data_IF_246295276997
#
_entry.id   IF_246295276997
#
_cell.length_a   1.000
_cell.length_b   1.000
_cell.length_c   1.000
_cell.angle_alpha   90.00
_cell.angle_beta   90.00
_cell.angle_gamma   90.00
#
_symmetry.space_group_name_H-M   'P 1'
#
loop_
_entity.id
_entity.type
_entity.pdbx_description
1 polymer ?
#
# COMPACT_ATOMS: atom_id res chain seq x y z
N UNK A 1 20.40 -26.85 15.15
CA UNK A 1 19.78 -26.13 14.03
C UNK A 1 19.48 -24.49 14.34
N UNK A 2 19.84 -24.37 15.94
CA UNK A 2 20.03 -22.96 16.38
C UNK A 2 21.23 -22.04 16.02
N UNK A 3 22.45 -22.98 15.66
CA UNK A 3 23.56 -22.41 15.50
C UNK A 3 22.90 -21.65 13.95
N UNK A 4 22.73 -22.65 13.37
CA UNK A 4 22.39 -21.97 11.76
C UNK A 4 22.03 -20.40 11.47
N UNK A 5 20.48 -21.03 12.62
CA UNK A 5 19.87 -19.05 12.56
C UNK A 5 20.81 -18.05 13.24
N UNK A 6 21.26 -18.44 14.20
CA UNK A 6 22.13 -17.25 15.14
C UNK A 6 23.01 -16.79 13.75
N UNK A 7 23.96 -17.54 13.39
CA UNK A 7 24.96 -17.18 12.01
C UNK A 7 24.51 -16.57 10.65
N UNK A 8 23.08 -17.21 10.56
CA UNK A 8 22.28 -16.16 9.01
C UNK A 8 21.68 -15.17 9.49
N UNK A 9 21.06 -14.76 11.15
CA UNK A 9 21.06 -13.87 11.61
C UNK A 9 22.62 -12.47 11.37
N UNK A 10 23.33 -13.07 12.03
CA UNK A 10 24.63 -12.15 12.42
C UNK A 10 25.10 -11.49 10.81
N UNK A 11 25.06 -12.35 10.11
CA UNK A 11 25.73 -12.24 8.75
C UNK A 11 24.67 -10.84 8.15
N UNK A 12 23.40 -11.38 8.19
CA UNK A 12 22.86 -10.37 7.32
C UNK A 12 22.85 -9.03 8.07
N UNK A 13 23.17 -8.87 9.57
CA UNK A 13 22.76 -7.66 10.52
C UNK A 13 24.14 -6.84 9.81
N UNK A 14 24.73 -7.80 10.08
CA UNK A 14 26.56 -7.35 9.33
C UNK A 14 26.33 -6.75 8.26
N UNK A 15 25.77 -7.42 7.02
CA UNK A 15 25.94 -6.63 5.82
C UNK A 15 24.92 -5.31 5.58
N UNK A 16 24.14 -4.93 6.66
CA UNK A 16 22.98 -4.12 6.42
C UNK A 16 24.18 -2.82 6.62
N UNK A 17 25.03 -2.83 7.20
CA UNK A 17 25.92 -1.98 7.91
C UNK A 17 27.30 -1.69 6.79
N UNK A 18 27.19 -2.08 5.94
CA UNK A 18 28.14 -1.78 4.71
C UNK A 18 27.68 -0.36 3.93
N UNK A 19 28.96 0.31 3.20
CA UNK A 19 28.94 1.65 2.87
C UNK A 19 27.75 1.03 1.93
N UNK A 20 27.98 0.56 1.23
CA UNK A 20 26.51 -0.08 -0.01
C UNK A 20 26.00 -1.46 0.25
N UNK A 21 24.53 -1.41 1.49
CA UNK A 21 24.66 -2.50 1.47
C UNK A 21 23.40 -3.80 0.58
N UNK A 22 23.49 -4.84 0.16
CA UNK A 22 22.75 -5.19 -0.82
C UNK A 22 21.04 -5.32 -0.19
N UNK A 23 20.27 -5.06 -0.95
CA UNK A 23 19.04 -5.39 -0.67
C UNK A 23 18.54 -6.51 0.20
N UNK A 24 18.84 -7.58 -0.32
CA UNK A 24 19.23 -8.59 0.11
C UNK A 24 19.14 -8.90 1.81
N UNK A 25 20.08 -8.11 2.17
CA UNK A 25 20.51 -8.15 3.44
C UNK A 25 19.32 -6.87 4.20
N UNK A 26 19.45 -6.52 3.60
CA UNK A 26 18.25 -5.54 4.32
C UNK A 26 16.79 -5.74 4.58
N UNK A 27 16.36 -6.89 3.17
CA UNK A 27 15.38 -7.45 3.54
C UNK A 27 15.14 -8.32 3.98
N UNK A 28 16.04 -9.03 4.46
CA UNK A 28 16.25 -10.49 5.78
C UNK A 28 16.33 -9.79 6.75
N UNK A 29 16.85 -8.45 7.01
CA UNK A 29 16.70 -8.28 8.27
C UNK A 29 15.33 -7.52 8.72
N UNK A 30 14.51 -6.70 7.52
CA UNK A 30 13.16 -6.37 8.26
C UNK A 30 12.51 -6.97 8.18
N UNK A 31 12.40 -8.61 7.49
CA UNK A 31 11.78 -9.36 8.17
C UNK A 31 11.42 -10.14 9.86
N UNK A 32 13.04 -10.26 9.77
CA UNK A 32 13.13 -10.46 11.10
C UNK A 32 12.76 -9.39 11.72
N UNK A 33 12.88 -8.19 11.99
CA UNK A 33 12.55 -7.46 12.76
C UNK A 33 10.69 -7.17 12.42
N UNK A 34 10.43 -7.07 11.56
CA UNK A 34 8.96 -7.13 11.11
C UNK A 34 8.29 -8.40 11.88
N UNK A 35 8.85 -9.16 12.19
CA UNK A 35 8.27 -10.70 12.41
C UNK A 35 8.45 -10.60 14.61
N UNK A 36 9.32 -9.56 14.92
CA UNK A 36 9.84 -9.66 16.47
C UNK A 36 8.81 -9.00 16.79
N UNK A 37 8.57 -9.32 18.39
CA UNK A 37 7.84 -8.90 19.51
C UNK A 37 8.68 -7.68 20.17
N UNK A 38 10.04 -7.32 19.71
CA UNK A 38 10.87 -6.55 20.29
C UNK A 38 10.08 -5.04 20.20
N UNK A 39 10.08 -4.33 21.21
CA UNK A 39 10.14 -2.67 20.89
C UNK A 39 10.66 -1.82 20.04
N UNK A 40 10.09 -1.47 19.29
CA UNK A 40 10.05 -0.67 18.36
C UNK A 40 10.77 -1.60 17.08
N UNK A 41 10.52 -3.01 16.96
CA UNK A 41 11.25 -3.44 15.94
C UNK A 41 10.36 -3.21 14.62
N UNK A 42 8.99 -2.87 14.66
CA UNK A 42 8.65 -1.99 13.71
C UNK A 42 9.11 -1.13 12.93
N UNK A 43 9.60 -0.10 13.50
CA UNK A 43 10.77 1.02 13.32
C UNK A 43 11.89 0.69 12.42
N UNK A 44 12.63 -0.51 12.84
CA UNK A 44 13.64 -0.65 12.04
C UNK A 44 13.38 -1.63 11.01
N UNK A 45 12.18 -2.44 11.37
CA UNK A 45 11.70 -3.47 9.95
C UNK A 45 11.34 -1.87 8.55
N UNK A 46 10.81 -0.78 9.17
CA UNK A 46 10.38 0.67 8.05
C UNK A 46 11.64 1.00 7.72
N UNK A 47 12.93 1.30 8.70
CA UNK A 47 14.00 1.63 8.41
C UNK A 47 14.58 0.73 7.23
N UNK A 48 15.18 -0.52 7.31
CA UNK A 48 15.51 -1.55 6.28
C UNK A 48 14.55 -1.35 5.11
N UNK A 49 13.10 -1.55 5.11
CA UNK A 49 12.91 -1.63 3.85
C UNK A 49 12.45 -0.42 2.79
N UNK A 50 12.93 0.74 3.88
CA UNK A 50 12.96 1.76 2.91
C UNK A 50 14.39 1.94 1.96
N UNK A 51 15.49 1.52 3.03
CA UNK A 51 16.75 1.56 2.59
C UNK A 51 16.60 0.42 1.46
N UNK A 52 16.57 -0.90 1.11
CA UNK A 52 16.01 -1.64 0.16
C UNK A 52 15.09 -0.89 -0.98
N UNK A 53 14.28 -0.60 -0.76
CA UNK A 53 13.39 0.61 -1.83
C UNK A 53 14.36 1.92 -2.47
N UNK A 54 15.06 1.94 -1.73
CA UNK A 54 15.88 3.03 -2.27
C UNK A 54 17.02 2.85 -2.96
N UNK A 55 17.51 1.68 -2.88
CA UNK A 55 18.26 0.90 -3.75
C UNK A 55 18.03 -0.16 -4.73
N UNK A 56 16.70 0.07 -5.04
CA UNK A 56 16.20 -0.45 -5.98
C UNK A 56 15.16 -1.66 -5.83
N UNK A 57 15.48 -1.99 -4.95
CA UNK A 57 14.73 -3.78 -4.52
C UNK A 57 12.99 -3.27 -4.68
N UNK A 58 12.06 -3.94 -5.77
CA UNK A 58 10.99 -3.53 -5.87
C UNK A 58 9.89 -4.51 -4.67
N UNK A 59 10.77 -5.82 -3.87
CA UNK A 59 10.34 -6.20 -2.56
C UNK A 59 10.59 -5.40 -1.58
N UNK A 60 11.55 -4.29 -1.58
CA UNK A 60 11.13 -3.75 -0.39
C UNK A 60 9.87 -2.61 -0.31
N UNK A 61 10.04 -2.07 -1.57
CA UNK A 61 8.82 -1.28 -2.00
C UNK A 61 7.51 -1.86 -1.30
N UNK A 62 7.69 -3.32 -2.00
CA UNK A 62 6.24 -4.29 -1.38
C UNK A 62 5.90 -4.41 -0.14
N UNK A 63 7.14 -4.24 0.31
CA UNK A 63 6.84 -4.33 2.09
C UNK A 63 6.64 -2.77 2.79
N UNK A 64 6.52 -2.04 2.43
CA UNK A 64 6.18 -0.93 2.36
C UNK A 64 4.63 -0.61 2.52
N UNK A 65 4.39 -1.15 1.08
CA UNK A 65 2.76 -1.11 1.23
C UNK A 65 2.11 -2.09 2.22
N UNK A 66 2.47 -3.69 2.36
CA UNK A 66 1.97 -4.22 3.02
C UNK A 66 2.36 -3.60 4.99
N UNK A 67 3.30 -2.55 5.04
CA UNK A 67 3.39 -1.64 6.65
C UNK A 67 2.15 -0.79 6.08
N UNK A 68 1.81 0.12 4.94
CA UNK A 68 1.24 1.16 5.08
C UNK A 68 -0.33 0.14 5.07
N UNK A 69 -0.85 -0.81 4.50
CA UNK A 69 -2.02 -2.16 5.19
C UNK A 69 -2.08 -1.38 6.16
N UNK A 70 -1.27 -2.15 6.89
CA UNK A 70 -1.31 -2.48 8.73
C UNK A 70 -1.80 -0.84 9.23
N UNK A 71 -1.58 0.02 8.80
CA UNK A 71 -1.47 1.43 9.24
C UNK A 71 -0.15 2.35 9.72
N UNK A 72 0.96 1.48 9.62
CA UNK A 72 2.12 2.18 9.63
C UNK A 72 2.07 3.30 8.53
N UNK A 73 2.55 4.30 9.15
CA UNK A 73 3.24 5.90 8.10
C UNK A 73 4.28 5.32 6.91
N UNK A 74 3.87 5.39 6.17
CA UNK A 74 5.21 5.54 4.92
C UNK A 74 6.30 6.72 5.08
N UNK A 75 7.15 6.44 5.39
CA UNK A 75 8.51 7.26 5.73
C UNK A 75 8.04 8.39 4.84
N UNK A 76 9.14 9.40 5.35
CA UNK A 76 8.67 11.17 4.44
C UNK A 76 9.76 10.64 3.26
N UNK A 77 10.83 10.00 3.22
CA UNK A 77 11.80 10.10 1.89
C UNK A 77 10.96 9.56 0.79
N UNK A 78 10.31 8.15 1.21
CA UNK A 78 9.61 7.41 0.03
C UNK A 78 8.81 8.32 -0.85
N UNK A 79 8.30 8.76 0.58
CA UNK A 79 7.41 9.96 -0.03
C UNK A 79 7.71 11.00 -0.98
N UNK A 80 8.95 11.98 -0.88
CA UNK A 80 9.08 12.60 -1.20
C UNK A 80 10.36 12.23 -2.36
N UNK A 81 10.16 10.81 -2.26
CA UNK A 81 11.10 9.78 -3.74
C UNK A 81 10.15 10.07 -4.76
N UNK A 82 8.62 9.34 -3.97
CA UNK A 82 7.76 9.31 -5.29
C UNK A 82 6.79 10.29 -5.39
N UNK A 83 6.96 11.77 -4.95
CA UNK A 83 6.26 12.72 -5.13
C UNK A 83 4.98 12.56 -4.55
N UNK A 84 4.90 11.75 -3.29
CA UNK A 84 3.30 11.48 -2.94
C UNK A 84 3.04 12.64 -2.04
N UNK A 85 1.93 13.61 -1.59
CA UNK A 85 1.85 14.68 -0.98
C UNK A 85 1.59 14.20 0.15
N UNK A 86 1.81 14.70 1.64
CA UNK A 86 1.44 14.52 2.95
C UNK A 86 0.13 14.47 3.13
N UNK A 87 -0.90 14.89 2.19
CA UNK A 87 -2.01 14.97 2.66
C UNK A 87 -2.84 13.76 1.82
N UNK A 88 -1.92 13.06 0.98
CA UNK A 88 -2.54 12.20 -0.02
C UNK A 88 -2.79 10.44 1.49
N UNK A 89 -4.29 10.07 0.58
CA UNK A 89 -4.78 9.08 1.05
C UNK A 89 -4.36 7.70 1.20
N UNK A 90 -4.69 6.62 2.12
CA UNK A 90 -3.95 5.22 1.93
C UNK A 90 -3.94 4.63 0.28
N UNK A 91 -4.72 5.17 -0.22
CA UNK A 91 -5.23 4.55 -1.55
C UNK A 91 -4.76 5.31 -2.73
N UNK A 92 -3.92 6.35 -2.57
CA UNK A 92 -3.11 6.61 -3.39
C UNK A 92 -1.93 6.23 -3.18
N UNK A 93 -1.34 6.86 -1.89
CA UNK A 93 0.11 6.39 -1.05
C UNK A 93 0.17 4.55 -2.15
N UNK A 94 -0.88 3.73 -1.69
CA UNK A 94 -0.35 2.20 -1.66
C UNK A 94 -0.51 2.58 -3.64
N UNK A 95 -1.27 2.96 -3.95
CA UNK A 95 -1.49 2.72 -5.95
C UNK A 95 -0.23 3.05 -6.53
N UNK A 96 0.93 4.29 -5.86
CA UNK A 96 1.49 5.15 -6.40
C UNK A 96 2.56 4.23 -5.59
N UNK A 97 3.12 3.20 -4.53
CA UNK A 97 4.03 2.62 -4.26
C UNK A 97 3.94 1.26 -5.03
N UNK A 98 2.74 0.68 -5.30
CA UNK A 98 2.57 -0.44 -6.28
C UNK A 98 2.84 -0.13 -7.89
N UNK A 99 2.49 0.97 -8.22
CA UNK A 99 3.30 1.30 -9.51
C UNK A 99 4.81 1.35 -9.77
N UNK A 100 5.14 1.76 -8.47
CA UNK A 100 6.59 1.71 -8.77
C UNK A 100 7.47 0.45 -8.57
N UNK A 101 7.02 -0.03 -7.51
CA UNK A 101 7.18 -1.59 -7.62
C UNK A 101 7.23 -2.45 -8.51
N UNK A 102 5.84 -2.53 -9.42
CA UNK A 102 5.98 -2.80 -10.80
C UNK A 102 7.28 -2.57 -11.39
N UNK A 103 7.41 -1.25 -11.86
CA UNK A 103 8.61 -0.75 -12.47
C UNK A 103 9.89 -1.34 -12.12
N UNK A 104 9.57 -1.52 -11.09
CA UNK A 104 11.59 -1.79 -10.29
C UNK A 104 11.20 -3.02 -10.85
N UNK A 105 10.11 -4.16 -10.51
CA UNK A 105 10.45 -5.79 -11.12
C UNK A 105 10.60 -5.58 -12.78
N UNK A 106 11.86 -5.96 -13.21
CA UNK A 106 12.40 -6.67 -14.04
C UNK A 106 12.07 -8.49 -14.48
N UNK A 107 11.24 -9.00 -14.36
CA UNK A 107 10.31 -10.19 -13.99
C UNK A 107 8.97 -10.21 -15.00
N UNK A 108 9.09 -10.52 -16.11
CA UNK A 108 7.95 -10.81 -16.78
C UNK A 108 6.68 -11.85 -16.49
N UNK A 109 6.83 -12.41 -15.01
CA UNK A 109 6.42 -13.12 -13.91
C UNK A 109 5.06 -11.92 -13.26
N UNK A 110 4.13 -12.80 -13.05
CA UNK A 110 3.24 -12.37 -11.89
C UNK A 110 3.54 -12.16 -11.09
N UNK A 111 3.85 -11.18 -10.91
CA UNK A 111 4.44 -10.51 -9.54
C UNK A 111 3.84 -9.82 -8.12
N UNK A 112 4.07 -10.08 -7.14
CA UNK A 112 2.98 -9.85 -6.10
C UNK A 112 2.39 -8.68 -5.85
N UNK A 113 3.38 -7.24 -6.92
CA UNK A 113 3.13 -6.13 -6.90
C UNK A 113 1.74 -5.78 -8.29
N UNK A 114 2.26 -6.41 -9.22
CA UNK A 114 1.06 -6.35 -9.92
C UNK A 114 0.04 -6.66 -10.08
N UNK A 115 0.01 -8.15 -9.30
CA UNK A 115 -1.22 -8.62 -8.41
C UNK A 115 -2.04 -7.40 -7.79
N UNK A 116 -1.17 -7.42 -6.70
CA UNK A 116 -2.02 -5.91 -6.15
C UNK A 116 -2.92 -4.71 -6.53
N UNK A 117 -1.77 -4.36 -7.12
CA UNK A 117 -1.78 -2.93 -8.38
C UNK A 117 -3.18 -3.45 -8.98
N UNK A 118 -3.34 -4.78 -9.25
CA UNK A 118 -4.86 -4.72 -9.86
C UNK A 118 -5.64 -4.65 -9.07
N UNK A 119 -5.40 -5.17 -8.02
CA UNK A 119 -6.53 -5.52 -6.42
C UNK A 119 -6.67 -4.03 -6.39
N UNK A 120 -5.77 -2.87 -6.33
CA UNK A 120 -6.74 -1.63 -6.00
C UNK A 120 -6.86 -0.92 -7.08
N UNK A 121 -6.78 -1.16 -8.24
CA UNK A 121 -7.24 -0.68 -9.21
C UNK A 121 -8.81 -1.06 -9.52
N UNK A 122 -9.03 -2.22 -8.99
CA UNK A 122 -10.58 -3.12 -9.81
C UNK A 122 -11.24 -2.15 -8.53
N UNK A 123 -10.85 -2.39 -7.31
CA UNK A 123 -11.06 -1.89 -6.02
C UNK A 123 -11.79 -0.33 -6.23
N UNK A 124 -10.76 0.61 -6.74
CA UNK A 124 -11.20 2.22 -7.51
C UNK A 124 -12.84 1.95 -8.59
N UNK A 125 -12.50 1.18 -9.61
CA UNK A 125 -13.24 0.95 -10.20
C UNK A 125 -14.97 0.09 -9.78
N UNK A 126 -14.69 -0.28 -9.06
CA UNK A 126 -15.99 -0.98 -8.31
C UNK A 126 -16.59 0.01 -7.64
N UNK A 127 -15.87 0.60 -6.53
CA UNK A 127 -16.11 1.90 -5.71
C UNK A 127 -17.09 3.00 -6.53
N UNK A 128 -16.72 3.33 -7.90
CA UNK A 128 -17.30 4.40 -8.84
C UNK A 128 -18.39 4.29 -9.37
N UNK A 129 -18.64 2.50 -9.51
CA UNK A 129 -19.55 1.39 -10.12
C UNK A 129 -20.80 1.88 -8.97
N UNK A 130 -20.47 1.35 -7.68
CA UNK A 130 -21.47 1.55 -6.33
C UNK A 130 -21.62 2.76 -5.95
N UNK A 131 -20.65 3.69 -6.19
CA UNK A 131 -21.36 5.42 -5.71
C UNK A 131 -22.57 5.79 -6.86
N UNK A 132 -22.23 5.50 -7.95
CA UNK A 132 -22.72 5.79 -8.96
C UNK A 132 -24.28 5.39 -8.85
N UNK A 133 -24.65 4.28 -8.92
CA UNK A 133 -25.34 3.41 -8.28
C UNK A 133 -26.38 3.90 -7.21
N UNK A 134 -25.96 4.35 -6.33
CA UNK A 134 -26.47 4.97 -4.82
C UNK A 134 -27.13 6.42 -5.89
N UNK A 135 -26.17 7.24 -6.18
CA UNK A 135 -26.63 8.42 -6.57
C UNK A 135 -27.68 8.47 -7.86
N UNK A 136 -27.87 7.43 -8.83
CA UNK A 136 -29.04 7.13 -9.54
C UNK A 136 -30.21 6.34 -8.73
N UNK A 137 -30.11 5.72 -8.32
CA UNK A 137 -31.14 5.46 -7.14
C UNK A 137 -31.91 6.83 -6.01
N UNK A 138 -30.83 7.31 -5.35
CA UNK A 138 -30.91 8.91 -5.10
C UNK A 138 -31.59 9.65 -5.41
N UNK A 139 -31.26 10.05 -6.63
CA UNK A 139 -31.91 10.78 -7.61
C UNK A 139 -33.22 10.01 -8.09
N UNK A 140 -33.30 9.54 -8.64
CA UNK A 140 -35.21 8.53 -8.65
C UNK A 140 -35.97 8.71 -7.94
N UNK A 141 -35.54 8.13 -6.23
CA UNK A 141 -35.97 8.24 -4.94
C UNK A 141 -36.96 9.39 -5.00
N UNK A 142 -35.97 10.71 -4.77
CA UNK A 142 -36.05 12.42 -4.83
C UNK A 142 -36.94 12.76 -5.99
N UNK A 143 -37.11 12.48 -7.38
CA UNK A 143 -37.88 12.34 -8.63
C UNK A 143 -39.58 12.07 -8.39
N UNK A 144 -39.22 10.80 -7.85
CA UNK A 144 -40.61 9.88 -7.28
C UNK A 144 -41.62 10.81 -6.30
N UNK A 145 -40.87 10.96 -5.48
CA UNK A 145 -41.28 11.98 -4.13
C UNK A 145 -41.76 13.00 -4.95
N UNK A 146 -41.34 13.84 -5.46
CA UNK A 146 -41.55 15.10 -6.42
C UNK A 146 -42.93 15.13 -7.30
N UNK A 147 -42.88 14.59 -7.67
CA UNK A 147 -44.13 13.64 -8.35
C UNK A 147 -45.50 13.56 -8.11
N UNK A 148 -45.09 12.64 -6.49
CA UNK A 148 -46.27 12.04 -5.64
C UNK A 148 -46.45 13.68 -5.08
N UNK A 149 -45.92 14.38 -5.23
CA UNK A 149 -46.02 16.03 -4.41
C UNK A 149 -47.20 16.90 -5.42
N UNK A 150 -46.80 16.68 -6.69
CA UNK A 150 -47.12 17.33 -8.08
C UNK A 150 -48.79 17.00 -7.76
N UNK A 151 -49.25 15.43 -7.83
CA UNK A 151 -50.06 14.83 -7.83
C UNK A 151 -51.24 15.18 -6.89
N UNK A 152 -50.69 15.39 -5.28
CA UNK A 152 -51.41 15.60 -4.48
C UNK A 152 -52.10 17.33 -4.32
N UNK A 153 -51.20 17.87 -5.23
CA UNK A 153 -51.41 19.37 -5.18
C UNK A 153 -53.10 19.29 -6.73
N UNK A 154 -52.41 18.65 -7.74
CA UNK A 154 -54.05 18.66 -8.37
C UNK A 154 -55.27 18.04 -7.95
N UNK A 155 -55.31 17.24 -7.21
CA UNK A 155 -56.24 16.72 -6.87
C UNK A 155 -57.08 17.43 -5.62
N UNK A 156 -56.53 18.13 -5.36
CA UNK A 156 -57.20 18.92 -3.90
C UNK A 156 -57.56 20.33 -4.66
N UNK A 157 -58.04 20.55 -5.95
CA UNK A 157 -58.63 21.52 -6.31
C UNK A 157 -59.90 20.87 -7.29
#
# INVERSE_FOLDING_TARGET
>A
MEQSYDCRWRYYNHSTMNYDPHDSGLLKMGDFYFSSSVPGAVDQALSLYTRAALAGSSQGIYQLVILAEKGYGVPWIIRDWLNISVHDGLDIVTERLLERCVELNDDKDLTPCALSLLRVRIGKAWSKITQNTIQLSLSVSKWTSHLDKEDILLAGQ
#
